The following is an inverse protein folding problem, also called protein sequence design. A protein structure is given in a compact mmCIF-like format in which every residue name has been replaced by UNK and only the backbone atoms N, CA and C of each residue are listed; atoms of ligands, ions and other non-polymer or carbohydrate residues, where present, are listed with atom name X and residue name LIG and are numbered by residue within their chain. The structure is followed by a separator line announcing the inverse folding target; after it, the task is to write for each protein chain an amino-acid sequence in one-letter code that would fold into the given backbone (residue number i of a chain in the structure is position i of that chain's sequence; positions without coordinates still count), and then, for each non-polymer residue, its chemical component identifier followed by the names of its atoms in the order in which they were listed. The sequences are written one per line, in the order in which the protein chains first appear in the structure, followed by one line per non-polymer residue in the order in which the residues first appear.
data_IF_188677792147
#
_entry.id   IF_188677792147
#
_cell.length_a   1.000
_cell.length_b   1.000
_cell.length_c   1.000
_cell.angle_alpha   90.00
_cell.angle_beta   90.00
_cell.angle_gamma   90.00
#
_symmetry.space_group_name_H-M   'P 1'
#
loop_
_entity.id
_entity.type
_entity.pdbx_description
1 polymer ?
#
# COMPACT_ATOMS: atom_id res chain seq x y z
N UNK A 1 -12.37 11.56 -22.16
CA UNK A 1 -13.16 10.16 -21.96
C UNK A 1 -13.17 9.75 -22.98
N UNK A 2 -14.63 10.42 -24.15
CA UNK A 2 -15.09 9.73 -25.33
C UNK A 2 -14.10 10.00 -26.22
N UNK A 3 -13.09 11.04 -26.25
CA UNK A 3 -11.36 10.66 -27.01
C UNK A 3 -11.13 9.25 -27.18
N UNK A 4 -11.10 8.21 -26.53
CA UNK A 4 -10.10 7.28 -26.12
C UNK A 4 -11.23 5.89 -27.01
N UNK A 5 -10.48 5.20 -27.98
CA UNK A 5 -10.92 4.72 -28.91
C UNK A 5 -12.17 3.50 -28.15
N UNK A 6 -11.91 3.07 -26.92
CA UNK A 6 -12.57 1.80 -25.95
C UNK A 6 -13.55 2.79 -26.19
N UNK A 7 -14.13 4.10 -25.85
CA UNK A 7 -14.80 4.65 -25.05
C UNK A 7 -16.19 4.08 -26.18
N UNK A 8 -16.35 4.28 -27.51
CA UNK A 8 -17.14 3.83 -27.95
C UNK A 8 -17.60 2.41 -28.39
N UNK A 9 -16.64 1.38 -27.96
CA UNK A 9 -17.00 0.14 -27.38
C UNK A 9 -18.06 -0.37 -26.44
N UNK A 10 -17.47 0.45 -24.97
CA UNK A 10 -18.13 0.63 -23.59
C UNK A 10 -19.66 1.27 -23.28
N UNK A 11 -19.64 2.68 -23.89
CA UNK A 11 -21.21 3.50 -24.12
C UNK A 11 -22.20 2.37 -24.07
N UNK A 12 -22.96 2.62 -23.31
CA UNK A 12 -24.77 2.22 -23.44
C UNK A 12 -25.17 3.23 -24.77
N UNK A 13 -25.93 1.84 -25.47
CA UNK A 13 -26.66 2.73 -26.51
C UNK A 13 -27.96 2.43 -26.61
N UNK A 14 -29.03 3.10 -27.13
CA UNK A 14 -30.50 2.95 -27.19
C UNK A 14 -30.86 2.65 -28.49
N UNK A 15 -29.60 2.90 -29.76
CA UNK A 15 -29.58 2.63 -31.14
C UNK A 15 -28.32 2.37 -31.80
N UNK A 16 -28.42 0.99 -32.73
CA UNK A 16 -27.16 0.75 -33.01
C UNK A 16 -26.08 1.73 -33.59
N UNK A 17 -26.55 2.96 -33.89
CA UNK A 17 -25.70 4.32 -34.56
C UNK A 17 -24.96 5.10 -33.64
N UNK A 18 -25.35 5.66 -32.25
CA UNK A 18 -25.17 6.70 -31.25
C UNK A 18 -24.74 6.08 -29.78
N UNK A 19 -23.87 6.72 -29.08
CA UNK A 19 -23.93 6.63 -27.67
C UNK A 19 -24.73 7.39 -27.25
N UNK A 20 -25.57 7.08 -25.79
CA UNK A 20 -26.72 7.79 -25.26
C UNK A 20 -25.55 9.86 -24.88
N UNK A 21 -26.01 10.50 -24.88
CA UNK A 21 -25.47 11.74 -24.13
C UNK A 21 -25.32 11.60 -22.62
N UNK A 22 -24.04 11.64 -22.44
CA UNK A 22 -23.64 11.64 -20.93
C UNK A 22 -24.17 13.13 -19.75
N UNK A 23 -24.42 12.69 -19.01
CA UNK A 23 -25.44 13.57 -18.27
C UNK A 23 -24.69 14.38 -17.06
N UNK A 24 -24.40 15.36 -18.07
CA UNK A 24 -23.62 16.96 -17.85
C UNK A 24 -24.36 18.31 -16.94
N UNK A 25 -23.66 19.09 -16.31
CA UNK A 25 -24.50 19.86 -16.16
C UNK A 25 -24.98 20.81 -17.48
N UNK A 26 -23.65 20.85 -18.14
CA UNK A 26 -23.74 21.93 -19.66
C UNK A 26 -24.59 21.54 -20.06
N UNK A 27 -25.54 19.60 -20.84
CA UNK A 27 -25.88 19.09 -21.35
C UNK A 27 -27.34 19.34 -20.47
N UNK A 28 -27.94 19.59 -19.28
CA UNK A 28 -28.92 19.84 -18.81
C UNK A 28 -29.27 21.63 -18.96
N UNK A 29 -28.22 22.35 -19.07
CA UNK A 29 -28.22 23.84 -19.06
C UNK A 29 -29.09 23.70 -20.74
N UNK A 30 -28.00 23.15 -21.90
CA UNK A 30 -28.51 23.56 -22.88
C UNK A 30 -29.93 22.60 -23.43
N UNK A 31 -30.28 22.05 -22.94
CA UNK A 31 -31.47 21.20 -22.94
C UNK A 31 -33.06 22.62 -22.34
N UNK A 32 -32.46 23.12 -20.94
CA UNK A 32 -33.10 23.88 -20.62
C UNK A 32 -33.35 25.57 -21.17
N UNK A 33 -32.13 25.49 -21.79
CA UNK A 33 -32.30 26.71 -23.34
C UNK A 33 -32.52 26.43 -24.08
N UNK A 34 -32.86 25.28 -25.04
CA UNK A 34 -33.59 24.67 -26.39
C UNK A 34 -32.51 24.89 -27.16
N UNK A 35 -31.05 24.25 -27.00
CA UNK A 35 -29.78 24.17 -27.71
C UNK A 35 -29.16 23.32 -27.41
N UNK A 36 -28.84 22.80 -28.91
CA UNK A 36 -28.68 21.18 -28.88
C UNK A 36 -27.23 20.78 -29.00
N UNK A 37 -26.12 21.61 -27.95
CA UNK A 37 -24.99 21.32 -27.38
C UNK A 37 -24.59 22.03 -26.51
N UNK A 38 -23.78 21.98 -25.85
CA UNK A 38 -23.53 22.36 -24.66
C UNK A 38 -22.24 23.46 -25.46
N UNK A 39 -21.66 23.44 -26.24
CA UNK A 39 -20.84 24.47 -26.62
C UNK A 39 -21.31 26.09 -26.92
N UNK A 40 -22.69 26.20 -27.21
CA UNK A 40 -23.44 26.88 -27.90
C UNK A 40 -24.16 28.22 -26.63
N UNK A 41 -23.64 27.65 -25.48
CA UNK A 41 -24.31 28.66 -24.55
C UNK A 41 -23.38 29.80 -24.03
N UNK A 42 -24.23 31.00 -24.17
CA UNK A 42 -23.44 31.96 -23.24
C UNK A 42 -24.09 32.60 -21.96
N UNK A 43 -23.35 33.34 -21.56
CA UNK A 43 -23.35 34.26 -20.53
C UNK A 43 -25.21 34.29 -19.68
N UNK A 44 -25.28 34.82 -21.29
CA UNK A 44 -26.79 35.34 -21.09
C UNK A 44 -27.68 34.23 -20.88
N UNK A 45 -27.69 32.64 -20.96
CA UNK A 45 -28.48 32.06 -21.18
C UNK A 45 -28.08 30.74 -19.74
N UNK A 46 -26.81 31.38 -19.22
CA UNK A 46 -26.41 30.86 -17.97
C UNK A 46 -27.22 32.28 -16.62
N UNK A 47 -27.36 33.03 -16.67
CA UNK A 47 -27.92 34.11 -16.39
C UNK A 47 -29.20 33.93 -16.01
N UNK A 48 -29.99 33.32 -17.22
CA UNK A 48 -31.12 33.11 -17.30
C UNK A 48 -31.73 31.45 -16.29
N UNK A 49 -30.48 30.66 -16.37
CA UNK A 49 -30.94 29.51 -16.19
C UNK A 49 -30.67 29.37 -14.25
N UNK A 50 -30.25 29.88 -14.21
CA UNK A 50 -29.39 30.52 -12.21
C UNK A 50 -31.24 31.36 -12.00
N UNK A 51 -31.70 32.21 -12.73
CA UNK A 51 -33.07 32.55 -12.22
C UNK A 51 -33.92 31.81 -12.42
N UNK A 52 -34.05 30.49 -12.95
CA UNK A 52 -34.78 29.39 -12.89
C UNK A 52 -34.78 28.61 -11.47
N UNK A 53 -33.90 27.98 -11.73
CA UNK A 53 -32.92 27.14 -10.69
C UNK A 53 -32.94 28.11 -9.21
N UNK A 54 -32.92 29.59 -8.86
CA UNK A 54 -33.50 29.95 -8.41
C UNK A 54 -34.87 29.85 -7.23
N UNK A 55 -35.45 30.11 -8.74
CA UNK A 55 -36.69 30.16 -7.95
C UNK A 55 -37.53 28.93 -7.90
N UNK A 56 -36.71 27.64 -8.20
CA UNK A 56 -37.42 26.56 -8.35
C UNK A 56 -36.80 26.04 -6.77
N UNK A 57 -35.90 26.41 -6.40
CA UNK A 57 -35.39 26.08 -5.35
C UNK A 57 -36.10 25.63 -4.03
N UNK A 58 -36.42 26.66 -3.73
CA UNK A 58 -37.75 26.47 -2.69
C UNK A 58 -38.75 25.26 -2.75
N UNK A 59 -39.18 25.08 -4.01
CA UNK A 59 -39.90 23.63 -4.39
C UNK A 59 -39.35 22.15 -4.39
N UNK A 60 -38.22 22.81 -4.19
CA UNK A 60 -36.99 21.43 -4.14
C UNK A 60 -36.63 21.46 -2.52
N UNK A 61 -36.35 22.14 -1.44
CA UNK A 61 -36.45 21.90 -0.38
C UNK A 61 -37.49 22.09 0.31
N UNK A 62 -38.73 21.81 -0.21
CA UNK A 62 -40.24 22.13 0.26
C UNK A 62 -40.44 20.30 0.03
N UNK A 63 -39.60 19.52 -0.37
CA UNK A 63 -39.99 18.25 -1.12
C UNK A 63 -40.66 18.41 -1.60
N UNK A 64 -41.51 19.21 -2.45
CA UNK A 64 -42.67 19.40 -3.74
C UNK A 64 -42.13 19.01 -4.90
N UNK A 65 -41.19 19.27 -5.37
CA UNK A 65 -40.47 18.63 -6.90
C UNK A 65 -40.11 17.67 -6.44
N UNK A 66 -40.68 16.55 -6.98
CA UNK A 66 -40.16 15.09 -6.85
C UNK A 66 -39.57 14.77 -8.43
N UNK A 67 -39.72 13.53 -8.28
CA UNK A 67 -38.50 12.49 -9.91
C UNK A 67 -40.19 12.44 -10.52
N UNK A 68 -41.27 12.46 -10.22
CA UNK A 68 -42.28 12.01 -11.22
C UNK A 68 -43.27 12.92 -11.28
N UNK A 69 -42.76 14.97 -11.23
CA UNK A 69 -43.52 15.44 -11.68
C UNK A 69 -43.42 15.80 -13.36
N UNK A 70 -42.42 14.98 -13.97
CA UNK A 70 -42.88 14.46 -15.69
C UNK A 70 -43.18 13.89 -15.89
N UNK A 71 -44.09 13.58 -17.20
CA UNK A 71 -44.14 12.11 -17.85
C UNK A 71 -43.59 12.60 -19.15
N UNK A 72 -42.58 11.59 -19.78
CA UNK A 72 -42.18 11.50 -20.53
C UNK A 72 -42.43 10.97 -21.55
N UNK A 73 -43.97 9.92 -21.41
CA UNK A 73 -44.24 9.62 -22.93
C UNK A 73 -45.14 10.60 -23.31
N UNK A 74 -46.22 11.47 -22.29
CA UNK A 74 -47.04 12.27 -22.69
C UNK A 74 -46.35 13.86 -22.74
N UNK A 75 -45.29 14.15 -22.98
CA UNK A 75 -44.31 15.02 -22.47
C UNK A 75 -45.16 16.51 -21.60
N UNK A 76 -46.27 15.75 -21.02
CA UNK A 76 -46.74 16.74 -19.97
C UNK A 76 -46.04 16.66 -18.22
N UNK A 77 -46.99 18.02 -17.97
CA UNK A 77 -46.54 18.06 -16.70
C UNK A 77 -47.47 17.25 -15.81
N UNK A 78 -47.65 16.47 -14.60
CA UNK A 78 -48.49 15.94 -14.39
C UNK A 78 -49.08 16.66 -13.11
N UNK A 79 -50.34 17.14 -13.30
CA UNK A 79 -50.69 17.95 -12.16
C UNK A 79 -51.05 17.57 -10.95
N UNK A 80 -51.49 15.91 -10.77
CA UNK A 80 -52.02 15.53 -9.95
C UNK A 80 -51.05 15.10 -8.61
N UNK A 81 -49.96 14.88 -9.28
CA UNK A 81 -48.55 14.82 -8.39
C UNK A 81 -47.94 15.92 -7.77
N UNK A 82 -47.57 17.00 -8.85
CA UNK A 82 -46.86 18.50 -8.68
C UNK A 82 -48.06 19.44 -8.29
N UNK A 83 -49.04 19.69 -8.02
CA UNK A 83 -49.56 21.04 -7.31
C UNK A 83 -48.73 22.12 -6.79
N UNK A 84 -49.10 23.38 -7.92
CA UNK A 84 -48.45 24.49 -7.15
C UNK A 84 -47.27 24.32 -7.77
N UNK A 85 -46.46 23.73 -8.51
CA UNK A 85 -45.38 24.48 -9.35
C UNK A 85 -45.21 24.59 -10.96
N UNK A 86 -44.24 25.40 -10.82
CA UNK A 86 -44.29 25.80 -12.74
C UNK A 86 -44.03 25.00 -13.62
N UNK A 87 -44.33 25.02 -14.81
CA UNK A 87 -44.11 23.71 -15.84
C UNK A 87 -42.50 24.23 -16.50
N UNK A 88 -41.70 25.54 -15.53
CA UNK A 88 -40.50 25.52 -16.25
C UNK A 88 -39.61 25.26 -14.97
N UNK A 89 -40.11 24.44 -13.81
CA UNK A 89 -39.31 24.21 -12.81
C UNK A 89 -39.56 22.51 -13.02
N UNK A 90 -40.49 22.07 -13.88
CA UNK A 90 -40.55 20.50 -13.92
C UNK A 90 -40.27 19.87 -15.47
N UNK A 91 -40.17 20.60 -16.15
CA UNK A 91 -39.36 20.64 -17.74
C UNK A 91 -38.53 19.43 -18.27
N UNK A 92 -38.97 18.26 -18.12
CA UNK A 92 -38.21 17.49 -18.54
C UNK A 92 -37.83 16.53 -17.17
N UNK A 93 -37.93 16.80 -15.94
CA UNK A 93 -37.26 16.83 -14.69
C UNK A 93 -36.03 17.17 -14.53
N UNK A 94 -35.44 18.01 -15.10
CA UNK A 94 -33.92 18.56 -15.38
C UNK A 94 -33.68 19.45 -14.15
N UNK A 95 -34.65 20.12 -13.96
CA UNK A 95 -34.09 20.65 -12.65
C UNK A 95 -34.35 19.70 -10.94
N UNK A 96 -34.98 18.87 -11.10
CA UNK A 96 -34.84 17.56 -9.80
C UNK A 96 -33.52 17.73 -10.66
N UNK A 97 -33.21 16.66 -11.54
CA UNK A 97 -32.09 15.94 -11.87
C UNK A 97 -30.60 16.40 -11.26
N UNK A 98 -31.14 18.03 -11.51
CA UNK A 98 -29.39 19.11 -11.32
C UNK A 98 -29.33 19.02 -10.10
N UNK A 99 -30.07 19.57 -9.11
CA UNK A 99 -29.98 19.64 -7.84
C UNK A 99 -29.80 18.07 -6.56
N UNK A 100 -30.55 17.30 -7.71
CA UNK A 100 -30.58 15.76 -6.42
C UNK A 100 -29.19 15.24 -6.98
N UNK A 101 -28.80 14.96 -8.25
CA UNK A 101 -27.50 14.48 -8.85
C UNK A 101 -25.91 15.11 -9.32
N UNK A 102 -26.48 16.29 -9.54
CA UNK A 102 -25.37 17.55 -10.70
C UNK A 102 -24.44 18.17 -9.39
N UNK A 103 -25.05 18.99 -9.02
CA UNK A 103 -24.46 20.06 -8.46
C UNK A 103 -24.26 20.01 -6.81
N UNK A 104 -23.81 20.82 -5.98
CA UNK A 104 -23.32 20.38 -4.76
C UNK A 104 -24.54 21.42 -3.77
N UNK A 105 -24.75 21.23 -2.23
CA UNK A 105 -25.99 21.51 -1.76
C UNK A 105 -25.71 23.46 -1.42
N UNK A 106 -23.89 23.70 -1.64
CA UNK A 106 -23.14 24.84 -1.60
C UNK A 106 -24.07 26.08 -2.53
N UNK A 107 -24.14 25.67 -3.57
CA UNK A 107 -24.81 26.00 -4.87
C UNK A 107 -26.03 26.90 -4.67
N UNK A 108 -26.92 26.63 -3.04
CA UNK A 108 -27.87 27.39 -3.24
C UNK A 108 -27.98 28.07 -1.51
N UNK A 109 -26.79 27.88 -0.89
CA UNK A 109 -26.14 28.49 -0.05
C UNK A 109 -26.86 30.64 0.31
N UNK A 110 -27.82 30.98 1.19
CA UNK A 110 -27.82 32.33 1.25
C UNK A 110 -26.62 33.04 0.79
N UNK A 111 -25.18 32.80 1.24
CA UNK A 111 -24.31 33.39 1.78
C UNK A 111 -23.24 33.63 0.56
N UNK A 112 -23.66 33.47 -0.52
CA UNK A 112 -23.00 33.34 -1.97
C UNK A 112 -23.20 31.90 -2.72
N UNK A 113 -23.93 32.05 -3.79
CA UNK A 113 -24.24 30.81 -4.56
C UNK A 113 -22.76 30.33 -5.43
N UNK A 114 -21.98 30.11 -4.81
CA UNK A 114 -20.86 29.42 -5.41
C UNK A 114 -20.98 27.73 -5.65
N UNK A 115 -20.71 27.06 -7.19
CA UNK A 115 -20.53 25.65 -7.20
C UNK A 115 -19.64 25.18 -6.40
N UNK A 116 -18.86 24.43 -5.64
CA UNK A 116 -17.60 23.63 -5.39
C UNK A 116 -17.10 22.47 -6.14
N UNK A 117 -18.74 22.26 -6.37
CA UNK A 117 -18.16 20.28 -6.96
C UNK A 117 -19.27 20.33 -7.81
N UNK A 118 -19.45 19.90 -9.37
CA UNK A 118 -20.05 19.52 -10.04
C UNK A 118 -19.87 17.93 -10.32
N UNK A 119 -20.65 16.90 -10.33
CA UNK A 119 -20.78 15.91 -11.03
C UNK A 119 -20.53 15.56 -12.10
N UNK A 120 -20.49 14.76 -12.54
CA UNK A 120 -20.74 14.12 -13.96
C UNK A 120 -20.81 12.57 -14.27
N UNK A 121 -22.05 12.19 -15.14
CA UNK A 121 -22.30 10.76 -15.01
C UNK A 121 -21.62 10.25 -16.74
N UNK A 122 -21.09 9.81 -16.65
CA UNK A 122 -20.83 8.92 -18.23
C UNK A 122 -21.94 8.26 -18.21
N UNK A 123 -22.12 7.72 -20.01
CA UNK A 123 -23.16 6.79 -20.63
C UNK A 123 -22.55 5.74 -20.50
N UNK A 124 -21.03 4.91 -19.68
CA UNK A 124 -21.14 3.92 -19.65
C UNK A 124 -20.98 2.84 -18.39
N UNK A 125 -20.90 1.27 -18.34
CA UNK A 125 -21.10 0.43 -17.40
C UNK A 125 -19.96 0.86 -16.75
N UNK A 126 -20.02 0.55 -15.06
CA UNK A 126 -18.82 0.57 -14.34
C UNK A 126 -17.90 -0.84 -14.53
N UNK A 127 -16.87 -0.94 -14.38
CA UNK A 127 -16.11 -2.09 -14.37
C UNK A 127 -15.11 -2.43 -15.05
N UNK A 128 -14.26 -2.97 -15.09
CA UNK A 128 -13.23 -3.48 -15.29
C UNK A 128 -12.31 -3.05 -16.85
N UNK A 129 -13.30 -3.42 -17.64
CA UNK A 129 -12.98 -2.69 -18.70
C UNK A 129 -12.85 -0.99 -18.80
N UNK A 130 -13.03 -0.25 -17.99
CA UNK A 130 -12.71 0.98 -17.41
C UNK A 130 -11.51 1.25 -17.15
N UNK A 131 -10.47 0.34 -16.69
CA UNK A 131 -9.17 0.42 -16.64
C UNK A 131 -8.41 0.89 -17.42
N UNK A 132 -8.13 0.46 -18.59
CA UNK A 132 -7.66 0.93 -19.69
C UNK A 132 -7.60 2.36 -19.98
N UNK A 133 -8.62 2.95 -20.22
CA UNK A 133 -9.27 4.23 -20.02
C UNK A 133 -8.83 5.19 -18.79
N UNK A 134 -9.14 4.87 -17.49
CA UNK A 134 -8.10 5.11 -16.72
C UNK A 134 -6.71 5.44 -16.44
N UNK A 135 -5.98 4.36 -16.89
CA UNK A 135 -4.47 4.11 -16.68
C UNK A 135 -4.10 5.21 -17.85
N UNK A 136 -4.91 5.44 -18.97
CA UNK A 136 -3.99 6.03 -20.18
C UNK A 136 -4.33 7.48 -20.53
N UNK A 137 -5.66 7.69 -19.76
CA UNK A 137 -5.85 9.12 -19.56
C UNK A 137 -5.78 9.98 -18.44
N UNK A 138 -5.93 9.10 -16.92
CA UNK A 138 -6.08 9.79 -15.80
C UNK A 138 -5.14 9.62 -14.57
N UNK A 139 -4.22 8.24 -15.13
CA UNK A 139 -3.33 7.71 -14.28
C UNK A 139 -2.04 9.08 -14.06
N UNK A 140 -1.37 9.62 -15.14
CA UNK A 140 -0.20 10.63 -15.71
C UNK A 140 -0.69 11.61 -15.80
N UNK A 141 -2.55 11.93 -15.57
CA UNK A 141 -2.78 13.35 -16.59
C UNK A 141 -2.52 14.27 -14.79
N UNK A 142 -2.71 15.44 -15.24
CA UNK A 142 -2.86 16.43 -14.20
C UNK A 142 -4.16 16.70 -13.71
N UNK A 143 -5.02 16.30 -14.79
CA UNK A 143 -6.39 16.07 -14.57
C UNK A 143 -7.37 17.86 -14.50
N UNK A 144 -6.93 18.46 -15.13
CA UNK A 144 -7.16 19.92 -14.84
C UNK A 144 -7.06 20.54 -16.72
N UNK A 145 -7.81 21.47 -16.55
CA UNK A 145 -7.80 22.01 -17.90
C UNK A 145 -7.94 23.83 -17.65
N UNK A 146 -7.18 23.91 -16.73
CA UNK A 146 -6.98 25.38 -16.30
C UNK A 146 -8.09 26.07 -15.62
N UNK A 147 -9.10 25.59 -15.50
CA UNK A 147 -10.35 26.80 -14.69
C UNK A 147 -10.55 25.02 -13.72
N UNK A 148 -11.02 24.27 -14.39
CA UNK A 148 -11.78 22.94 -13.57
C UNK A 148 -10.62 21.96 -13.27
N UNK A 149 -10.39 21.67 -12.27
CA UNK A 149 -9.76 20.17 -11.80
C UNK A 149 -10.93 18.67 -11.72
N UNK A 150 -10.46 17.83 -11.51
CA UNK A 150 -11.49 16.08 -11.36
C UNK A 150 -10.41 16.01 -10.49
N UNK A 151 -11.50 16.25 -9.07
CA UNK A 151 -11.32 15.76 -8.09
C UNK A 151 -11.39 14.31 -7.77
N UNK A 152 -11.58 13.57 -8.35
CA UNK A 152 -12.32 12.31 -8.39
C UNK A 152 -13.08 11.35 -9.21
N UNK A 153 -12.80 10.22 -9.23
CA UNK A 153 -13.17 9.57 -10.32
C UNK A 153 -14.22 8.17 -9.94
N UNK A 154 -14.89 7.83 -10.05
CA UNK A 154 -15.82 6.15 -9.47
C UNK A 154 -16.08 5.43 -11.18
N UNK A 155 -15.51 4.42 -11.34
CA UNK A 155 -15.61 4.00 -12.44
C UNK A 155 -15.54 2.51 -12.17
N UNK A 156 -15.68 1.62 -10.55
CA UNK A 156 -15.78 0.72 -9.95
C UNK A 156 -14.58 -0.29 -10.41
N UNK A 157 -13.38 0.18 -10.42
CA UNK A 157 -12.09 -0.26 -10.87
C UNK A 157 -11.33 -0.65 -9.41
N UNK A 158 -11.74 0.11 -8.63
CA UNK A 158 -11.11 0.06 -6.96
C UNK A 158 -10.53 -1.03 -6.48
N UNK A 159 -11.34 -1.96 -6.37
CA UNK A 159 -10.85 -3.66 -6.20
C UNK A 159 -10.02 -4.15 -6.63
N UNK A 160 -10.27 -4.19 -8.08
CA UNK A 160 -8.63 -4.61 -9.03
C UNK A 160 -7.45 -3.76 -9.06
N UNK A 161 -7.84 -2.11 -8.76
CA UNK A 161 -6.51 -1.20 -8.90
C UNK A 161 -5.85 -1.84 -7.36
N UNK A 162 -6.75 -2.16 -6.76
CA UNK A 162 -5.84 -2.43 -5.43
C UNK A 162 -5.33 -3.41 -5.61
N UNK A 163 -5.80 -4.53 -6.15
CA UNK A 163 -5.27 -5.75 -6.04
C UNK A 163 -3.47 -5.56 -7.26
N UNK A 164 -3.43 -4.46 -8.13
CA UNK A 164 -2.80 -4.31 -8.69
C UNK A 164 -1.27 -3.51 -8.24
N UNK A 165 -1.94 -2.43 -7.14
CA UNK A 165 -1.32 -2.17 -6.73
C UNK A 165 -0.40 -2.65 -5.29
N UNK A 166 -1.03 -3.78 -4.83
CA UNK A 166 -0.30 -4.41 -3.92
C UNK A 166 0.24 -5.46 -4.77
N UNK A 167 0.42 -6.03 -5.66
CA UNK A 167 1.83 -6.70 -6.73
C UNK A 167 2.65 -5.61 -6.42
N UNK A 168 2.36 -4.60 -6.89
CA UNK A 168 3.92 -3.22 -6.95
C UNK A 168 3.69 -3.31 -6.14
N UNK A 169 3.78 -3.06 -4.81
CA UNK A 169 3.89 -2.90 -3.28
C UNK A 169 4.90 -4.02 -2.61
N UNK A 170 4.37 -4.97 -2.99
CA UNK A 170 5.17 -6.21 -2.37
C UNK A 170 7.06 -6.14 -3.27
N UNK A 171 7.04 -5.34 -3.92
CA UNK A 171 8.69 -5.06 -3.98
C UNK A 171 9.29 -3.90 -3.34
N UNK A 172 8.62 -3.29 -2.26
CA UNK A 172 8.97 -3.16 -1.25
C UNK A 172 9.56 -3.31 -0.10
N UNK A 173 8.16 -4.70 0.83
CA UNK A 173 9.49 -5.74 1.33
C UNK A 173 10.20 -6.26 0.84
N UNK A 174 10.38 -6.50 -0.34
CA UNK A 174 11.88 -7.26 -1.22
C UNK A 174 13.06 -6.64 -0.98
N UNK A 175 12.82 -4.84 -1.66
CA UNK A 175 13.87 -4.43 -0.89
C UNK A 175 14.23 -3.90 0.34
N UNK A 176 13.09 -4.09 1.32
CA UNK A 176 13.50 -3.93 2.82
C UNK A 176 14.76 -5.23 3.29
N UNK A 177 13.74 -6.54 2.82
CA UNK A 177 14.67 -7.78 2.86
C UNK A 177 16.23 -7.63 2.44
N UNK A 178 16.17 -7.29 1.56
CA UNK A 178 17.66 -7.01 0.63
C UNK A 178 18.27 -5.90 1.76
N UNK A 179 18.04 -4.87 2.17
CA UNK A 179 18.55 -3.45 3.09
C UNK A 179 18.94 -4.38 4.19
N UNK A 180 18.12 -5.13 5.01
CA UNK A 180 18.40 -6.17 6.68
C UNK A 180 19.24 -7.52 5.52
N UNK A 181 19.34 -7.71 4.75
CA UNK A 181 20.69 -8.52 4.36
C UNK A 181 21.91 -7.74 4.21
N UNK A 182 22.17 -6.79 3.55
CA UNK A 182 23.43 -6.10 3.33
C UNK A 182 23.75 -5.49 5.04
N UNK A 183 22.71 -4.96 6.00
CA UNK A 183 23.00 -4.68 7.33
C UNK A 183 23.68 -5.75 8.07
N UNK A 184 22.60 -7.38 7.82
CA UNK A 184 23.42 -8.22 8.97
C UNK A 184 24.92 -9.03 8.33
N UNK A 185 24.91 -8.74 6.94
CA UNK A 185 26.39 -9.35 6.44
C UNK A 185 27.26 -8.35 6.42
N UNK A 186 27.13 -6.89 6.84
CA UNK A 186 28.28 -6.02 7.43
C UNK A 186 28.20 -6.58 9.32
N UNK A 187 27.21 -6.45 9.75
CA UNK A 187 27.06 -7.29 11.14
C UNK A 187 28.64 -8.02 11.29
N UNK A 188 28.11 -9.27 10.58
CA UNK A 188 28.18 -10.66 10.99
C UNK A 188 29.56 -10.96 10.16
N UNK A 189 29.89 -9.91 9.39
CA UNK A 189 31.17 -9.97 8.61
C UNK A 189 31.35 -11.05 7.74
N UNK A 190 30.13 -12.34 7.74
CA UNK A 190 30.22 -13.36 6.21
C UNK A 190 28.88 -13.27 5.72
N UNK A 191 28.79 -13.36 4.21
CA UNK A 191 28.01 -13.31 3.64
C UNK A 191 27.10 -14.70 3.40
N UNK A 192 27.90 -15.52 4.17
CA UNK A 192 27.47 -17.16 4.19
C UNK A 192 26.36 -17.23 5.11
N UNK A 193 26.63 -16.39 5.56
CA UNK A 193 26.01 -16.54 7.56
C UNK A 193 24.86 -15.94 6.84
N UNK A 194 24.54 -15.01 6.60
CA UNK A 194 23.60 -14.23 5.98
C UNK A 194 22.80 -14.92 4.95
N UNK A 195 23.32 -15.34 4.09
CA UNK A 195 22.37 -16.05 2.81
C UNK A 195 21.51 -17.37 3.51
N UNK A 196 22.39 -18.12 4.47
CA UNK A 196 22.06 -19.26 5.18
C UNK A 196 20.81 -18.87 6.10
N UNK A 197 20.89 -17.76 6.68
CA UNK A 197 19.90 -17.09 7.81
C UNK A 197 18.42 -16.77 6.92
N UNK A 198 18.51 -16.40 5.85
CA UNK A 198 17.52 -15.60 4.91
C UNK A 198 16.96 -17.30 4.16
N UNK A 199 17.55 -18.29 4.17
CA UNK A 199 16.73 -19.10 3.74
C UNK A 199 16.29 -20.31 4.59
N UNK A 200 16.92 -20.04 5.39
CA UNK A 200 16.24 -20.39 6.69
C UNK A 200 14.91 -19.90 7.01
N UNK A 201 15.05 -19.00 7.04
CA UNK A 201 13.31 -18.34 7.29
C UNK A 201 12.99 -17.95 6.07
N UNK A 202 12.90 -18.27 5.02
CA UNK A 202 12.00 -18.72 3.73
C UNK A 202 11.70 -20.11 3.55
N UNK A 203 12.84 -21.17 3.81
CA UNK A 203 12.62 -22.82 3.76
C UNK A 203 12.05 -23.15 5.24
N UNK A 204 11.62 -22.63 6.11
CA UNK A 204 11.01 -22.81 7.39
C UNK A 204 9.55 -23.48 7.03
N UNK A 205 8.90 -23.60 5.79
CA UNK A 205 7.57 -24.11 5.45
C UNK A 205 8.43 -25.60 4.77
N UNK A 206 9.86 -25.79 4.00
CA UNK A 206 9.89 -26.83 3.66
C UNK A 206 10.66 -27.90 3.83
N UNK A 207 11.48 -27.80 4.80
CA UNK A 207 12.62 -28.57 5.34
C UNK A 207 12.54 -29.39 6.63
N UNK A 208 11.26 -29.03 7.40
CA UNK A 208 10.54 -30.22 8.21
C UNK A 208 10.17 -31.57 7.89
N UNK A 209 9.98 -31.75 6.40
CA UNK A 209 9.80 -33.47 5.52
C UNK A 209 11.38 -33.64 5.63
N UNK A 210 12.51 -32.93 4.87
CA UNK A 210 13.92 -33.44 4.80
C UNK A 210 14.63 -33.52 5.64
N UNK A 211 14.58 -32.63 6.90
CA UNK A 211 15.35 -33.00 8.21
C UNK A 211 15.36 -34.66 8.77
N UNK A 212 14.05 -34.82 8.61
CA UNK A 212 13.73 -36.01 9.65
C UNK A 212 14.50 -37.35 8.53
N UNK A 213 14.89 -36.50 6.96
CA UNK A 213 15.47 -37.95 6.72
C UNK A 213 16.93 -38.07 6.43
N UNK A 214 17.58 -36.83 6.85
CA UNK A 214 18.54 -36.88 6.72
C UNK A 214 19.15 -37.15 8.44
N UNK A 215 18.56 -36.44 8.87
CA UNK A 215 18.32 -36.96 10.62
C UNK A 215 19.28 -38.63 10.83
N UNK A 216 18.18 -38.98 10.41
CA UNK A 216 18.80 -40.83 10.26
C UNK A 216 19.89 -41.41 9.84
N UNK A 217 20.18 -40.54 8.24
CA UNK A 217 21.67 -40.71 8.18
C UNK A 217 23.04 -40.57 8.63
N UNK A 218 22.75 -39.30 9.15
CA UNK A 218 24.16 -38.62 9.80
C UNK A 218 24.34 -39.05 11.09
N UNK A 219 23.73 -40.21 11.78
CA UNK A 219 23.63 -40.86 12.86
C UNK A 219 25.05 -41.53 12.88
N UNK A 220 25.25 -42.22 11.90
CA UNK A 220 26.25 -43.49 11.73
C UNK A 220 27.89 -43.02 11.69
N UNK A 221 27.83 -42.08 11.10
CA UNK A 221 29.52 -41.71 10.15
C UNK A 221 30.70 -41.37 11.50
N UNK A 222 30.41 -40.26 12.35
CA UNK A 222 31.91 -40.25 12.99
C UNK A 222 31.90 -39.86 14.67
N UNK A 223 32.69 -40.83 15.37
CA UNK A 223 32.58 -40.32 17.02
C UNK A 223 33.73 -39.51 17.82
N UNK A 224 34.49 -38.53 17.13
CA UNK A 224 35.19 -37.78 17.78
C UNK A 224 35.59 -35.94 17.34
N UNK A 225 35.53 -35.20 18.30
CA UNK A 225 36.12 -33.72 18.06
C UNK A 225 35.64 -32.78 19.08
N UNK A 226 36.32 -32.22 19.89
CA UNK A 226 35.73 -31.50 21.09
C UNK A 226 35.23 -29.68 20.32
N UNK A 227 34.09 -29.88 19.69
CA UNK A 227 33.41 -28.56 19.30
C UNK A 227 32.09 -28.76 19.85
N UNK A 228 31.72 -29.53 19.82
CA UNK A 228 30.48 -30.11 20.79
C UNK A 228 30.07 -29.62 22.09
N UNK A 229 31.19 -28.95 23.11
CA UNK A 229 31.30 -28.20 24.63
C UNK A 229 30.39 -26.77 24.40
N UNK A 230 31.50 -26.08 23.73
CA UNK A 230 31.39 -24.68 23.45
C UNK A 230 30.19 -24.08 22.69
N UNK A 231 29.47 -25.01 21.63
CA UNK A 231 28.32 -24.97 20.42
C UNK A 231 27.11 -25.44 22.07
N UNK A 232 27.24 -26.26 22.35
CA UNK A 232 26.23 -26.66 23.61
C UNK A 232 25.99 -25.55 24.67
N UNK A 233 27.15 -25.05 25.58
CA UNK A 233 26.82 -24.18 26.36
C UNK A 233 26.40 -22.82 25.86
N UNK A 234 27.03 -22.58 24.77
CA UNK A 234 26.28 -21.40 23.82
C UNK A 234 25.03 -21.51 23.12
N UNK A 235 24.56 -22.48 22.63
CA UNK A 235 23.24 -22.64 22.42
C UNK A 235 21.89 -23.12 23.05
N UNK A 236 22.58 -23.34 24.88
CA UNK A 236 21.78 -23.39 25.89
C UNK A 236 21.32 -21.70 26.07
N UNK A 237 22.36 -21.45 26.13
CA UNK A 237 22.23 -19.56 26.92
C UNK A 237 21.18 -18.64 25.45
N UNK A 238 21.67 -19.05 24.66
CA UNK A 238 20.89 -18.68 23.37
C UNK A 238 19.43 -19.19 22.67
N UNK A 239 19.34 -20.14 23.12
CA UNK A 239 17.78 -21.17 22.81
C UNK A 239 16.99 -20.18 24.15
N UNK A 240 17.38 -20.44 25.39
CA UNK A 240 16.49 -20.34 26.19
C UNK A 240 15.83 -18.23 26.05
N UNK A 241 16.84 -17.24 25.72
CA UNK A 241 16.84 -15.89 25.13
C UNK A 241 16.00 -16.23 24.14
N UNK A 242 15.98 -16.57 22.60
CA UNK A 242 14.84 -16.52 21.82
C UNK A 242 14.16 -16.90 22.18
N UNK A 243 13.33 -18.39 22.92
CA UNK A 243 12.65 -19.03 23.20
C UNK A 243 11.62 -17.75 23.62
N UNK A 244 11.83 -17.37 24.82
CA UNK A 244 11.25 -16.10 25.73
C UNK A 244 10.68 -14.64 24.62
N UNK A 245 11.64 -14.55 23.84
CA UNK A 245 11.56 -13.71 22.58
C UNK A 245 10.17 -14.28 22.01
N UNK A 246 10.10 -15.32 21.22
CA UNK A 246 9.60 -16.10 20.18
C UNK A 246 7.97 -16.21 20.71
N UNK A 247 8.39 -16.96 22.49
CA UNK A 247 7.24 -17.40 22.94
C UNK A 247 6.07 -15.98 23.13
N UNK A 248 6.94 -14.95 23.43
CA UNK A 248 5.94 -13.71 23.91
C UNK A 248 5.52 -13.15 22.85
N UNK A 249 6.12 -12.75 21.55
CA UNK A 249 5.70 -12.43 20.67
C UNK A 249 4.74 -12.90 20.12
N UNK A 250 4.69 -14.60 19.81
CA UNK A 250 3.84 -15.20 19.53
C UNK A 250 2.48 -15.85 20.44
N UNK A 251 2.52 -15.13 21.27
CA UNK A 251 1.57 -15.43 22.31
C UNK A 251 0.75 -13.83 22.14
N UNK A 252 1.51 -12.72 21.90
CA UNK A 252 0.63 -11.19 21.47
C UNK A 252 -0.25 -11.55 20.37
N UNK A 253 0.64 -12.29 19.00
CA UNK A 253 -0.41 -12.20 18.13
C UNK A 253 -1.43 -13.76 18.30
N UNK A 254 -1.30 -14.36 19.48
CA UNK A 254 -2.51 -15.30 19.07
C UNK A 254 -3.46 -14.66 20.19
N UNK A 255 -3.13 -13.78 21.37
CA UNK A 255 -4.61 -13.20 21.77
C UNK A 255 -5.46 -12.27 20.34
N UNK A 256 -4.73 -11.82 19.44
CA UNK A 256 -5.69 -11.63 18.62
C UNK A 256 -6.78 -12.22 18.30
N UNK A 257 -6.56 -13.71 18.68
CA UNK A 257 -7.91 -14.81 18.35
C UNK A 257 -8.69 -14.46 19.09
N UNK A 258 -9.06 -14.11 20.57
CA UNK A 258 -10.26 -13.45 21.09
C UNK A 258 -10.89 -12.22 20.47
N UNK A 259 -10.69 -11.88 19.18
CA UNK A 259 -11.18 -10.36 18.42
C UNK A 259 -12.20 -11.05 18.00
N UNK A 260 -13.26 -10.58 17.99
CA UNK A 260 -14.76 -10.51 16.81
C UNK A 260 -14.60 -10.79 15.86
N UNK A 261 -13.56 -9.69 15.13
CA UNK A 261 -13.33 -9.84 14.14
C UNK A 261 -12.33 -10.84 13.37
N UNK A 262 -13.20 -11.65 12.45
CA UNK A 262 -12.31 -12.80 11.67
C UNK A 262 -11.04 -12.70 10.84
N UNK A 263 -10.87 -11.16 10.25
CA UNK A 263 -9.59 -11.02 9.49
C UNK A 263 -8.52 -10.82 10.41
N UNK A 264 -9.16 -10.10 11.60
CA UNK A 264 -7.78 -10.24 12.87
C UNK A 264 -7.57 -11.38 13.24
N UNK A 265 -8.39 -12.50 13.80
CA UNK A 265 -8.00 -13.73 14.06
C UNK A 265 -7.01 -14.34 13.16
N UNK A 266 -7.60 -14.52 12.12
CA UNK A 266 -6.63 -15.29 11.10
C UNK A 266 -5.04 -14.59 10.76
N UNK A 267 -5.54 -13.01 10.66
CA UNK A 267 -3.73 -12.80 11.21
C UNK A 267 -3.25 -13.10 12.15
N UNK A 268 -3.76 -12.96 13.66
CA UNK A 268 -3.26 -13.80 14.50
C UNK A 268 -2.73 -14.72 14.61
N UNK A 269 -3.02 -15.77 14.06
CA UNK A 269 -2.98 -17.65 14.09
C UNK A 269 -1.37 -17.82 13.35
N UNK A 270 -2.16 -16.95 11.73
CA UNK A 270 -0.74 -17.33 11.24
C UNK A 270 0.20 -16.33 11.58
N UNK A 271 0.23 -15.07 12.30
CA UNK A 271 1.60 -14.83 12.99
C UNK A 271 2.80 -15.34 13.43
N UNK A 272 1.29 -16.05 14.27
CA UNK A 272 2.12 -16.56 15.86
C UNK A 272 2.27 -18.13 15.37
N UNK A 273 1.83 -19.18 14.49
CA UNK A 273 2.42 -20.22 13.95
C UNK A 273 3.99 -20.41 13.08
N UNK A 274 3.68 -19.13 12.31
CA UNK A 274 5.06 -18.14 11.23
C UNK A 274 6.09 -18.34 12.64
N UNK A 275 5.94 -17.40 13.67
CA UNK A 275 6.69 -17.15 14.94
C UNK A 275 7.59 -18.47 15.23
N UNK A 276 6.81 -19.26 15.95
CA UNK A 276 6.73 -20.58 16.84
C UNK A 276 7.85 -21.06 15.49
N UNK A 277 7.37 -21.46 14.19
CA UNK A 277 7.79 -22.58 13.53
C UNK A 277 9.64 -21.90 13.33
N UNK A 278 9.57 -20.90 13.10
CA UNK A 278 10.77 -19.94 12.47
C UNK A 278 11.89 -20.05 14.12
N UNK A 279 11.45 -20.19 15.20
CA UNK A 279 11.91 -20.43 16.08
C UNK A 279 12.59 -21.68 16.68
N UNK A 280 11.79 -22.77 16.05
CA UNK A 280 12.59 -24.17 16.17
C UNK A 280 13.30 -24.55 14.79
N UNK A 281 12.99 -24.10 13.69
CA UNK A 281 13.79 -23.96 12.96
C UNK A 281 15.55 -22.93 13.05
N UNK A 282 15.48 -21.93 14.16
CA UNK A 282 16.55 -20.75 14.26
C UNK A 282 17.51 -21.74 15.43
N UNK A 283 16.78 -22.76 16.02
CA UNK A 283 17.60 -23.46 17.37
C UNK A 283 17.93 -24.89 16.69
N UNK A 284 17.65 -25.05 15.28
CA UNK A 284 18.09 -26.79 14.37
C UNK A 284 18.94 -26.35 13.79
N UNK A 285 18.89 -25.08 12.86
CA UNK A 285 19.51 -24.96 11.73
C UNK A 285 21.07 -24.14 12.17
N UNK A 286 21.15 -23.03 13.16
CA UNK A 286 21.93 -22.37 13.79
C UNK A 286 22.60 -23.35 13.86
N UNK A 287 22.91 -24.35 14.60
CA UNK A 287 23.83 -24.81 15.12
C UNK A 287 25.09 -25.57 13.71
N UNK A 288 23.82 -26.26 12.88
CA UNK A 288 24.40 -26.60 11.63
C UNK A 288 25.27 -25.54 10.69
N UNK A 289 24.87 -24.74 10.96
CA UNK A 289 25.84 -23.39 10.06
C UNK A 289 27.04 -23.05 10.94
N UNK A 290 26.73 -22.96 11.65
CA UNK A 290 28.25 -22.96 12.81
C UNK A 290 29.22 -23.08 12.38
N UNK A 291 28.85 -24.19 12.59
CA UNK A 291 29.70 -26.16 12.34
C UNK A 291 30.02 -25.84 11.20
N UNK A 292 29.53 -25.52 9.95
CA UNK A 292 29.78 -25.59 8.77
C UNK A 292 30.45 -24.44 8.59
N UNK A 293 30.17 -23.12 8.60
CA UNK A 293 31.26 -22.15 9.09
C UNK A 293 32.54 -22.18 9.73
N UNK A 294 32.63 -22.69 10.28
CA UNK A 294 34.10 -22.82 11.23
C UNK A 294 34.75 -24.71 10.53
N UNK A 295 33.96 -25.05 10.06
CA UNK A 295 34.69 -26.55 9.11
C UNK A 295 34.84 -26.21 7.88
N UNK A 296 34.40 -25.34 7.09
CA UNK A 296 34.55 -25.44 5.98
C UNK A 296 35.31 -24.05 5.70
N UNK A 297 35.09 -22.99 5.89
CA UNK A 297 35.83 -21.65 5.97
C UNK A 297 37.47 -20.69 6.35
N UNK A 298 37.99 -21.85 7.18
CA UNK A 298 39.14 -20.91 7.28
C UNK A 298 40.30 -21.92 6.33
N UNK A 299 39.12 -22.54 4.82
CA UNK A 299 40.50 -22.99 3.89
C UNK A 299 39.50 -22.50 2.35
N UNK A 300 38.69 -21.44 2.59
CA UNK A 300 38.04 -21.03 1.32
C UNK A 300 39.01 -19.10 1.45
N UNK A 301 39.42 -18.92 2.59
CA UNK A 301 39.28 -17.38 3.01
C UNK A 301 41.02 -17.31 3.34
N UNK A 302 41.98 -18.14 3.06
CA UNK A 302 43.35 -17.89 2.84
C UNK A 302 43.42 -16.52 1.73
N UNK A 303 42.71 -15.98 1.26
CA UNK A 303 42.98 -14.78 0.49
C UNK A 303 44.24 -13.69 1.17
N UNK A 304 44.80 -14.30 2.14
CA UNK A 304 45.97 -13.48 2.88
C UNK A 304 47.30 -13.98 2.70
N UNK A 305 47.85 -14.89 1.59
CA UNK A 305 48.20 -15.07 0.66
C UNK A 305 48.46 -14.31 -0.64
N UNK A 306 49.65 -13.61 -1.31
CA UNK A 306 49.47 -13.24 -2.90
C UNK A 306 49.65 -14.33 -3.38
N UNK A 307 49.01 -14.73 -4.53
CA UNK A 307 49.54 -15.35 -5.53
C UNK A 307 50.53 -14.89 -6.53
N UNK A 308 51.42 -15.54 -7.19
CA UNK A 308 52.52 -15.12 -7.97
C UNK A 308 51.53 -15.13 -9.09
N UNK A 309 51.61 -13.75 -9.73
CA UNK A 309 51.85 -12.95 -11.16
C UNK A 309 51.18 -13.60 -12.00
N UNK A 310 50.12 -13.53 -13.08
CA UNK A 310 49.94 -13.36 -14.49
C UNK A 310 48.75 -12.58 -14.52
N UNK A 311 48.84 -12.10 -15.96
CA UNK A 311 47.92 -10.47 -16.35
C UNK A 311 46.84 -11.06 -16.80
N UNK A 312 45.77 -10.13 -16.38
CA UNK A 312 44.89 -9.24 -17.72
C UNK A 312 43.05 -9.03 -16.70
N UNK A 313 42.75 -7.84 -16.96
CA UNK A 313 41.82 -6.79 -16.57
C UNK A 313 41.64 -5.86 -16.14
N UNK A 314 41.71 -5.00 -16.29
CA UNK A 314 42.36 -3.65 -16.40
C UNK A 314 40.63 -3.01 -15.72
N UNK A 315 39.56 -3.27 -15.28
CA UNK A 315 38.61 -2.16 -14.75
C UNK A 315 38.24 -2.98 -13.77
N UNK A 316 39.36 -4.32 -13.54
CA UNK A 316 38.82 -5.09 -11.95
C UNK A 316 40.05 -4.96 -10.55
N UNK A 317 40.43 -3.65 -10.74
CA UNK A 317 41.47 -3.52 -10.42
C UNK A 317 41.35 -2.03 -9.54
N UNK A 318 40.40 -1.35 -9.39
CA UNK A 318 39.70 0.10 -9.26
C UNK A 318 38.85 -0.72 -8.43
N UNK A 319 37.87 -0.93 -8.68
CA UNK A 319 37.01 -2.13 -7.31
C UNK A 319 37.00 -2.26 -6.56
N UNK A 320 38.00 -3.48 -6.97
CA UNK A 320 38.90 -4.16 -5.66
C UNK A 320 39.36 -3.39 -4.48
N UNK A 321 40.67 -2.37 -5.34
CA UNK A 321 41.38 -1.32 -4.16
C UNK A 321 40.20 -0.53 -3.34
N UNK A 322 39.31 -0.55 -3.96
CA UNK A 322 37.90 0.82 -3.55
C UNK A 322 37.00 -0.25 -2.42
N UNK A 323 37.10 -1.19 -2.63
CA UNK A 323 36.10 -2.52 -1.80
C UNK A 323 36.96 -2.84 -0.37
N UNK A 324 37.94 -2.93 -0.83
CA UNK A 324 39.09 -3.43 -0.04
C UNK A 324 39.65 -2.06 1.08
N UNK A 325 39.56 -0.90 0.40
CA UNK A 325 40.14 -0.02 1.16
C UNK A 325 38.49 0.59 1.78
N UNK A 326 37.39 0.96 1.63
CA UNK A 326 35.93 0.67 1.60
C UNK A 326 35.90 -0.45 2.97
N UNK A 327 36.19 -1.42 2.60
CA UNK A 327 35.82 -2.66 3.82
C UNK A 327 36.64 -2.44 5.17
N UNK A 328 37.83 -2.23 5.04
CA UNK A 328 38.80 -1.84 5.83
C UNK A 328 38.13 -0.44 6.90
N UNK A 329 37.33 0.16 6.21
CA UNK A 329 37.20 1.84 6.72
C UNK A 329 35.79 1.05 7.38
N UNK A 330 35.02 0.69 7.27
CA UNK A 330 33.78 -0.12 7.80
C UNK A 330 33.95 -1.14 9.09
N UNK A 331 35.10 -1.86 8.56
CA UNK A 331 35.60 -2.90 9.91
C UNK A 331 36.05 -1.67 10.87
N UNK A 332 37.07 -0.96 11.02
CA UNK A 332 37.33 0.36 11.88
C UNK A 332 35.87 0.67 12.77
N UNK A 333 35.18 1.39 11.84
CA UNK A 333 33.82 2.06 11.85
C UNK A 333 33.15 0.95 12.58
N UNK A 334 32.59 -0.14 12.54
CA UNK A 334 31.71 -1.22 13.12
C UNK A 334 32.35 -1.60 14.78
N UNK A 335 34.15 -1.52 14.37
CA UNK A 335 34.38 -1.86 16.02
C UNK A 335 34.82 -0.39 16.73
N UNK A 336 35.11 0.53 16.41
CA UNK A 336 34.69 2.07 17.38
C UNK A 336 33.35 1.71 17.93
N UNK A 337 32.01 1.41 16.80
CA UNK A 337 30.61 1.45 17.31
C UNK A 337 30.68 0.61 18.44
N UNK A 338 31.11 -0.64 17.92
CA UNK A 338 31.20 -1.81 19.63
C UNK A 338 31.44 -1.49 20.43
N UNK A 339 32.72 -0.88 20.54
CA UNK A 339 33.28 -0.34 21.83
C UNK A 339 32.71 1.00 22.27
N UNK A 340 32.26 1.87 21.57
CA UNK A 340 31.04 3.18 22.22
C UNK A 340 29.66 2.44 22.98
N UNK A 341 28.95 1.32 22.09
CA UNK A 341 28.04 0.77 22.75
C UNK A 341 28.36 -0.28 23.80
N UNK A 342 29.62 -1.07 23.95
CA UNK A 342 29.94 -2.16 25.67
C UNK A 342 30.42 -1.11 26.08
N UNK A 343 30.71 0.33 26.05
CA UNK A 343 31.82 0.59 27.16
C UNK A 343 31.37 2.07 27.35
N UNK A 344 31.14 2.86 26.49
CA UNK A 344 29.85 4.18 26.73
C UNK A 344 28.72 4.05 27.10
N UNK A 345 27.85 3.07 26.66
CA UNK A 345 26.45 3.28 26.60
C UNK A 345 26.08 3.07 28.24
N UNK A 346 26.92 1.91 28.82
CA UNK A 346 26.54 1.54 30.08
C UNK A 346 26.55 2.83 31.50
N UNK A 347 28.01 3.25 31.03
CA UNK A 347 28.05 4.73 31.48
C UNK A 347 27.40 5.87 31.52
N UNK A 348 26.91 6.07 30.12
CA UNK A 348 25.97 7.18 29.88
C UNK A 348 24.49 7.01 31.01
N UNK A 349 24.05 6.14 30.58
CA UNK A 349 22.76 5.27 31.15
C UNK A 349 22.88 5.11 33.05
N UNK A 350 24.37 4.51 33.46
CA UNK A 350 24.32 4.19 35.10
C UNK A 350 24.30 5.88 35.75
N UNK A 351 25.00 6.85 34.85
CA UNK A 351 25.76 8.26 35.31
C UNK A 351 24.35 9.05 35.02
N UNK A 352 23.05 9.07 34.39
CA UNK A 352 22.42 9.92 33.50
C UNK A 352 20.72 8.97 34.75
N UNK A 353 21.34 8.23 35.33
CA UNK A 353 20.21 7.43 35.20
C UNK A 353 18.49 7.94 35.92
N UNK A 354 18.94 9.14 36.70
CA UNK A 354 17.57 9.63 37.14
C UNK A 354 17.20 10.81 36.27
N UNK A 355 17.74 11.46 35.42
CA UNK A 355 16.96 12.12 34.58
C UNK A 355 17.16 11.14 32.94
N UNK A 356 16.69 10.24 32.89
CA UNK A 356 16.12 8.64 31.91
C UNK A 356 14.43 8.65 33.11
N UNK A 357 14.53 8.70 34.18
CA UNK A 357 13.73 7.74 34.82
C UNK A 357 12.68 9.15 34.88
N UNK A 358 12.86 10.14 35.01
CA UNK A 358 12.14 11.46 35.17
C UNK A 358 11.68 11.46 33.68
N UNK A 359 12.36 12.00 32.58
CA UNK A 359 11.92 12.04 31.31
C UNK A 359 11.06 10.57 30.59
N UNK A 360 11.36 9.54 30.93
CA UNK A 360 10.78 8.70 30.46
C UNK A 360 8.97 8.39 31.27
N UNK A 361 9.13 8.75 32.27
CA UNK A 361 7.82 9.11 33.18
C UNK A 361 6.82 10.18 32.80
N UNK A 362 7.67 11.02 32.21
CA UNK A 362 7.09 11.99 32.24
C UNK A 362 6.67 12.29 30.37
N UNK A 363 7.09 11.04 29.98
CA UNK A 363 6.72 11.03 28.49
C UNK A 363 5.80 9.98 28.21
N UNK A 364 5.70 8.92 29.61
CA UNK A 364 4.40 7.71 29.52
C UNK A 364 3.70 8.44 29.96
N UNK A 365 3.60 9.70 31.44
CA UNK A 365 2.30 10.16 31.92
C UNK A 365 1.79 11.21 30.78
N UNK A 366 2.47 11.65 29.79
CA UNK A 366 2.12 12.91 29.08
C UNK A 366 1.38 12.54 27.73
N UNK A 367 1.70 10.87 27.07
CA UNK A 367 1.20 10.22 26.03
C UNK A 367 0.44 9.33 26.55
N UNK A 368 -0.02 8.99 27.87
CA UNK A 368 -1.43 7.99 28.37
C UNK A 368 -2.61 8.93 28.36
#
# INVERSE_FOLDING_TARGET
MRSHPQYWSLCQRTTDISCCPSWTLGNYVAILTNKFSCQKITEHHMSHTFKILRSCAKYYHNGTLGPDCWDMTTRRKDQSKCTNISRRCTKYNTVYQIFHFLVDKELMSPKIPVLKHGMLFSSTEKGKTMMNIYIDNFENWNCSDGVTTITGIEFGIKHNLFQDYLLTDTVYPAIAIVIVLVVMCVYTRSVFITLMTIIAIISSLIVSYFLYHVWNYTKFDKPNAELSETVSITLQHAALSMFVTSFTTAAAFYANYVSNITAIRCFGVYAGTAILVNYILMVTWLPAVVVLHERYLPNIFTCSKPPPQQSGFCTHTLWANLCQKLSKCLFTVLEASRVFFEKVLPCIVIKLRYLWLFWFLAFTVGGA
#
